data_IF_418743779302
#
_entry.id   IF_418743779302
#
_cell.length_a   1.000
_cell.length_b   1.000
_cell.length_c   1.000
_cell.angle_alpha   90.00
_cell.angle_beta   90.00
_cell.angle_gamma   90.00
#
_symmetry.space_group_name_H-M   'P 1'
#
loop_
_entity.id
_entity.type
_entity.pdbx_description
1 polymer ?
#
# COMPACT_ATOMS: atom_id res chain seq x y z
N UNK A 1 -3.94 8.14 4.63
CA UNK A 1 -3.07 6.84 3.97
C UNK A 1 -4.02 5.68 4.14
N UNK A 2 -3.88 4.91 2.78
CA UNK A 2 -4.93 3.78 3.14
C UNK A 2 -4.67 2.96 4.38
N UNK A 3 -4.37 2.62 4.82
CA UNK A 3 -3.89 2.41 6.10
C UNK A 3 -5.09 2.78 7.02
N UNK A 4 -5.39 3.97 7.49
CA UNK A 4 -6.58 4.52 8.06
C UNK A 4 -7.97 4.02 7.69
N UNK A 5 -8.10 4.08 6.14
CA UNK A 5 -9.45 3.58 5.66
C UNK A 5 -9.46 1.88 6.29
N UNK A 6 -8.70 1.57 6.04
CA UNK A 6 -8.56 0.40 6.43
C UNK A 6 -8.76 -0.37 7.79
N UNK A 7 -8.55 0.80 8.79
CA UNK A 7 -8.62 0.26 9.89
C UNK A 7 -7.22 -0.01 10.79
N UNK A 8 -6.21 0.20 9.96
CA UNK A 8 -4.97 -0.75 10.14
C UNK A 8 -3.78 0.02 10.87
N UNK A 9 -3.19 -0.52 11.85
CA UNK A 9 -1.98 0.51 12.80
C UNK A 9 -0.67 0.24 12.00
N UNK A 10 0.22 0.92 11.72
CA UNK A 10 1.80 0.95 11.24
C UNK A 10 2.37 -0.40 11.66
N UNK A 11 2.57 -0.75 12.50
CA UNK A 11 2.79 -2.13 12.81
C UNK A 11 2.46 -2.97 12.36
N UNK A 12 0.79 -2.90 12.20
CA UNK A 12 0.20 -4.04 11.79
C UNK A 12 0.38 -4.20 9.70
N UNK A 13 0.62 -2.66 9.50
CA UNK A 13 0.37 -3.06 8.03
C UNK A 13 1.78 -3.79 7.65
N UNK A 14 2.78 -3.23 8.58
CA UNK A 14 4.22 -3.42 8.61
C UNK A 14 4.31 -5.66 8.28
N UNK A 15 3.86 -5.67 9.83
CA UNK A 15 3.81 -7.19 9.74
C UNK A 15 2.89 -8.12 8.74
N UNK A 16 1.76 -7.45 8.14
CA UNK A 16 1.12 -7.98 6.77
C UNK A 16 1.74 -7.68 5.42
N UNK A 17 2.66 -6.98 5.12
CA UNK A 17 3.03 -6.49 3.81
C UNK A 17 4.78 -7.13 3.84
N UNK A 18 5.42 -7.94 5.24
CA UNK A 18 6.75 -7.82 5.09
C UNK A 18 7.23 -6.36 5.00
N UNK A 19 6.68 -5.26 5.67
CA UNK A 19 7.92 -4.16 5.00
C UNK A 19 8.19 -3.70 6.40
N UNK A 20 9.60 -3.19 7.29
CA UNK A 20 9.73 -2.86 8.49
C UNK A 20 8.36 -2.06 8.65
N UNK A 21 8.57 -1.60 10.22
CA UNK A 21 7.63 -0.48 10.28
C UNK A 21 8.53 1.33 9.77
N UNK A 22 9.84 1.16 10.03
CA UNK A 22 10.54 2.17 9.72
C UNK A 22 10.47 1.94 8.29
N UNK A 23 10.67 1.48 7.46
CA UNK A 23 10.72 1.81 5.97
C UNK A 23 9.26 2.52 5.39
N UNK A 24 7.99 1.53 6.45
CA UNK A 24 6.76 2.17 6.30
C UNK A 24 6.05 3.38 6.44
N UNK A 25 7.27 3.62 7.62
CA UNK A 25 6.84 5.29 8.05
C UNK A 25 7.78 6.70 7.12
N UNK A 26 9.08 5.73 6.20
CA UNK A 26 9.35 6.83 5.20
C UNK A 26 9.01 6.76 4.15
N UNK A 27 8.12 5.59 3.88
CA UNK A 27 7.20 5.57 2.51
C UNK A 27 5.94 6.82 2.90
N UNK A 28 5.25 6.82 4.15
CA UNK A 28 4.04 7.76 4.35
C UNK A 28 4.55 8.77 4.69
N UNK A 29 5.70 9.41 5.01
CA UNK A 29 6.03 10.25 5.53
C UNK A 29 6.62 11.28 4.12
N UNK A 30 6.76 10.31 2.85
CA UNK A 30 7.20 10.68 1.63
C UNK A 30 8.75 11.13 1.41
N UNK A 31 9.67 10.15 1.97
CA UNK A 31 10.88 9.78 2.76
C UNK A 31 11.63 9.60 1.65
N UNK A 32 11.16 8.58 0.92
CA UNK A 32 11.40 7.50 0.32
C UNK A 32 10.33 7.23 -1.05
N UNK A 33 10.92 7.01 -1.85
CA UNK A 33 10.25 6.49 -3.19
C UNK A 33 9.74 5.17 -2.91
N UNK A 34 8.42 4.37 -3.42
CA UNK A 34 8.22 3.01 -3.58
C UNK A 34 8.58 2.44 -4.77
N UNK A 35 9.15 1.28 -4.72
CA UNK A 35 9.50 0.57 -5.75
C UNK A 35 8.80 -0.58 -5.63
N UNK A 36 8.45 -1.65 -7.09
CA UNK A 36 7.56 -1.85 -7.70
C UNK A 36 7.11 -3.38 -6.06
N UNK A 37 8.54 -4.02 -5.88
CA UNK A 37 8.54 -4.85 -4.93
C UNK A 37 7.72 -4.62 -3.25
N UNK A 38 7.83 -3.56 -3.44
CA UNK A 38 7.05 -2.65 -1.92
C UNK A 38 5.90 -2.28 -2.37
N UNK A 39 5.06 -2.36 -3.55
CA UNK A 39 4.34 -2.08 -3.94
C UNK A 39 3.50 -2.95 -4.36
N UNK A 40 4.06 -4.55 -4.80
CA UNK A 40 3.01 -5.85 -4.52
C UNK A 40 2.99 -6.58 -3.09
N UNK A 41 4.03 -5.69 -2.16
CA UNK A 41 3.77 -6.38 -0.56
C UNK A 41 2.92 -5.34 -0.01
N UNK A 42 2.80 -4.10 -0.31
CA UNK A 42 1.96 -3.58 0.34
C UNK A 42 -0.01 -3.80 -0.41
N UNK A 43 0.09 -3.96 -1.63
CA UNK A 43 -1.32 -4.31 -2.28
C UNK A 43 -1.80 -5.33 -2.07
N UNK A 44 -0.73 -6.60 -1.45
CA UNK A 44 -1.29 -7.85 -1.02
C UNK A 44 -1.58 -7.48 0.15
N UNK A 45 -1.21 -7.22 1.00
CA UNK A 45 -1.34 -6.99 2.61
C UNK A 45 -3.12 -5.86 2.55
N UNK A 46 -3.24 -5.09 1.48
CA UNK A 46 -4.39 -4.46 1.69
C UNK A 46 -5.33 -5.35 0.96
N UNK A 47 -5.63 -6.16 -0.03
CA UNK A 47 -6.59 -6.71 -0.76
C UNK A 47 -6.70 -5.70 -2.07
N UNK A 48 -5.89 -5.61 -2.66
CA UNK A 48 -5.93 -4.03 -3.42
C UNK A 48 -5.03 -4.13 -4.80
N UNK A 49 -5.53 -3.83 -6.03
CA UNK A 49 -4.45 -3.61 -7.29
C UNK A 49 -3.33 -2.97 -6.71
N UNK A 50 -2.13 -3.40 -7.23
CA UNK A 50 -0.96 -2.23 -6.84
C UNK A 50 -0.90 -1.19 -7.79
N UNK A 51 -1.93 -1.52 -8.87
CA UNK A 51 -2.32 0.38 -9.54
C UNK A 51 -3.14 1.60 -8.34
N UNK A 52 -3.57 0.72 -7.24
CA UNK A 52 -4.32 1.78 -6.28
C UNK A 52 -3.44 1.86 -5.45
N UNK A 53 -2.11 1.67 -5.09
CA UNK A 53 -0.95 2.01 -4.57
C UNK A 53 -0.04 2.84 -5.39
N UNK A 54 0.24 2.53 -6.77
CA UNK A 54 1.18 3.88 -7.62
C UNK A 54 0.40 5.28 -7.81
N UNK A 55 -0.70 4.85 -8.16
CA UNK A 55 -2.03 5.90 -8.69
C UNK A 55 -2.88 6.41 -7.80
N UNK A 56 -2.56 7.28 -6.66
CA UNK A 56 -3.88 6.76 -5.67
C UNK A 56 -4.74 8.24 -6.42
N UNK A 57 -4.48 8.90 -7.72
CA UNK A 57 -5.25 9.99 -7.84
C UNK A 57 -5.99 9.82 -8.88
N UNK A 58 -5.62 8.32 -9.37
CA UNK A 58 -6.57 7.58 -10.54
C UNK A 58 -7.98 6.98 -9.51
N UNK A 59 -8.97 7.12 -9.98
CA UNK A 59 -10.37 7.06 -9.17
C UNK A 59 -9.97 5.18 -9.24
N UNK A 60 -10.07 4.25 -8.22
CA UNK A 60 -10.62 3.22 -8.48
C UNK A 60 -11.83 2.22 -9.60
N UNK A 61 -11.67 3.08 -10.62
CA UNK A 61 -12.67 2.86 -11.54
C UNK A 61 -12.71 1.74 -12.30
N UNK A 62 -11.45 0.91 -12.76
CA UNK A 62 -11.06 0.18 -13.75
C UNK A 62 -10.01 -1.09 -13.32
N UNK A 63 -10.55 -1.60 -12.16
CA UNK A 63 -9.65 -3.26 -11.97
C UNK A 63 -10.45 -3.84 -10.90
N UNK A 64 -12.01 -4.19 -11.43
CA UNK A 64 -12.94 -4.73 -10.82
C UNK A 64 -13.35 -5.98 -12.26
N UNK A 65 -12.86 -5.88 -12.90
CA UNK A 65 -13.75 -6.76 -14.53
C UNK A 65 -12.93 -7.87 -14.84
N UNK A 66 -11.77 -8.11 -14.65
CA UNK A 66 -11.37 -9.88 -14.82
C UNK A 66 -10.96 -10.55 -13.55
N UNK A 67 -12.00 -11.06 -12.70
CA UNK A 67 -11.52 -12.15 -11.80
C UNK A 67 -12.50 -13.04 -11.84
#
# INVERSE_FOLDING_TARGET
>A
MLRDLKGLTQEELARRSNVSPTNLSFLENNRVDIGKKRTLQIAAAYDVHPAAIMFPEHEAVEIGKDA
#
